data_IF_400603388722
#
_entry.id   IF_400603388722
#
_cell.length_a   1.000
_cell.length_b   1.000
_cell.length_c   1.000
_cell.angle_alpha   90.00
_cell.angle_beta   90.00
_cell.angle_gamma   90.00
#
_symmetry.space_group_name_H-M   'P 1'
#
loop_
_entity.id
_entity.type
_entity.pdbx_description
1 polymer ?
#
# COMPACT_ATOMS: atom_id res chain seq x y z
N UNK A 1 -3.85 25.41 17.08
CA UNK A 1 -4.45 25.59 16.37
C UNK A 1 -5.64 24.28 15.84
N UNK A 2 -6.27 24.14 16.45
CA UNK A 2 -7.33 22.59 16.58
C UNK A 2 -8.71 23.42 16.02
N UNK A 3 -8.46 22.40 14.08
CA UNK A 3 -9.83 23.12 13.63
C UNK A 3 -10.98 21.92 13.78
N UNK A 4 -11.53 21.89 14.74
CA UNK A 4 -12.78 21.67 15.02
C UNK A 4 -13.82 22.20 14.20
N UNK A 5 -15.11 21.66 13.67
CA UNK A 5 -16.06 22.46 12.86
C UNK A 5 -16.94 22.91 13.38
N UNK A 6 -17.59 24.03 13.24
CA UNK A 6 -18.48 24.67 13.76
C UNK A 6 -20.10 24.02 14.22
N UNK A 7 -20.05 24.32 15.82
CA UNK A 7 -21.61 23.48 15.91
C UNK A 7 -22.70 23.93 15.71
N UNK A 8 -23.28 23.12 14.88
CA UNK A 8 -24.84 23.30 14.15
C UNK A 8 -26.00 23.70 14.86
N UNK A 9 -26.55 24.51 14.75
CA UNK A 9 -27.23 25.76 15.36
C UNK A 9 -28.77 24.75 15.59
N UNK A 10 -29.27 23.61 16.60
CA UNK A 10 -30.50 23.43 16.76
C UNK A 10 -31.87 23.64 16.52
N UNK A 11 -32.43 23.84 15.48
CA UNK A 11 -34.04 23.90 15.44
C UNK A 11 -34.27 23.43 14.01
N UNK A 12 -35.17 22.49 14.34
CA UNK A 12 -36.39 21.77 13.64
C UNK A 12 -36.05 20.62 13.00
N UNK A 13 -36.79 19.57 14.02
CA UNK A 13 -36.83 18.18 13.48
C UNK A 13 -36.67 17.81 12.00
N UNK A 14 -36.09 16.61 11.52
CA UNK A 14 -36.32 16.37 10.20
C UNK A 14 -35.83 14.72 10.47
N UNK A 15 -36.73 13.79 10.12
CA UNK A 15 -36.24 12.66 10.51
C UNK A 15 -35.25 11.91 9.53
N UNK A 16 -34.94 12.93 8.52
CA UNK A 16 -33.64 12.31 7.79
C UNK A 16 -32.54 12.31 7.83
N UNK A 17 -32.27 13.37 8.92
CA UNK A 17 -30.74 13.56 9.57
C UNK A 17 -29.66 12.24 9.92
N UNK A 18 -30.72 11.23 10.54
CA UNK A 18 -29.82 10.19 10.79
C UNK A 18 -29.52 9.34 9.80
N UNK A 19 -29.86 9.13 8.32
CA UNK A 19 -29.68 8.52 7.40
C UNK A 19 -28.59 8.98 6.39
N UNK A 20 -28.84 11.02 6.09
CA UNK A 20 -27.62 11.29 5.76
C UNK A 20 -26.56 11.06 6.22
N UNK A 21 -26.57 11.16 7.67
CA UNK A 21 -24.93 11.07 8.50
C UNK A 21 -24.81 9.85 8.60
N UNK A 22 -25.45 8.96 8.30
CA UNK A 22 -24.34 7.55 8.43
C UNK A 22 -23.98 7.50 6.49
N UNK A 23 -24.78 8.07 5.96
CA UNK A 23 -23.90 7.93 4.41
C UNK A 23 -22.75 8.56 4.29
N UNK A 24 -22.68 9.49 5.07
CA UNK A 24 -21.67 10.47 5.09
C UNK A 24 -20.60 9.55 6.12
N UNK A 25 -21.01 9.28 7.13
CA UNK A 25 -19.85 8.13 7.92
C UNK A 25 -19.05 7.59 7.13
N UNK A 26 -20.10 6.73 6.01
CA UNK A 26 -19.51 5.21 5.32
C UNK A 26 -19.03 5.89 4.13
N UNK A 27 -18.89 7.08 3.93
CA UNK A 27 -18.50 7.65 2.54
C UNK A 27 -16.67 7.98 3.38
N UNK A 28 -17.09 8.75 4.22
CA UNK A 28 -15.66 8.98 5.51
C UNK A 28 -14.71 7.71 5.62
N UNK A 29 -15.48 6.62 6.35
CA UNK A 29 -14.97 5.61 6.73
C UNK A 29 -14.55 4.67 5.14
N UNK A 30 -15.09 4.58 4.24
CA UNK A 30 -14.08 4.33 3.10
C UNK A 30 -13.73 5.26 2.15
N UNK A 31 -13.79 6.14 2.45
CA UNK A 31 -12.22 7.58 2.04
C UNK A 31 -11.11 7.23 2.95
N UNK A 32 -11.60 6.76 4.56
CA UNK A 32 -10.53 6.62 5.47
C UNK A 32 -10.01 5.22 5.60
N UNK A 33 -10.68 4.10 4.92
CA UNK A 33 -10.08 3.01 4.64
C UNK A 33 -9.59 2.77 3.41
N UNK A 34 -9.54 3.26 2.56
CA UNK A 34 -9.01 3.25 0.84
C UNK A 34 -7.39 4.09 0.56
N UNK A 35 -6.99 4.80 2.13
CA UNK A 35 -5.97 5.73 1.84
C UNK A 35 -4.85 4.97 2.96
N UNK A 36 -5.49 3.33 2.84
CA UNK A 36 -3.92 2.90 3.39
C UNK A 36 -2.89 2.37 2.02
N UNK A 37 -2.06 2.71 1.84
CA UNK A 37 -1.07 2.40 0.73
C UNK A 37 -0.40 1.25 1.70
N UNK A 38 -0.36 -0.08 1.67
CA UNK A 38 0.56 -0.84 1.96
C UNK A 38 1.90 -0.89 1.13
N UNK A 39 3.20 -0.72 1.53
CA UNK A 39 4.20 -0.88 1.44
C UNK A 39 5.30 -1.98 1.82
N UNK A 40 5.56 -3.12 0.94
CA UNK A 40 6.30 -4.27 1.03
C UNK A 40 7.72 -4.27 0.46
N UNK A 41 8.56 -4.61 1.30
CA UNK A 41 9.78 -4.85 0.98
C UNK A 41 9.75 -6.47 1.10
N UNK A 42 11.34 -6.41 -0.16
CA UNK A 42 10.96 -8.05 -0.51
C UNK A 42 12.41 -8.63 -0.96
N UNK A 43 12.64 -9.66 -0.92
CA UNK A 43 14.20 -10.38 -1.49
C UNK A 43 13.59 -11.13 -2.74
N UNK A 44 14.24 -11.23 -3.46
CA UNK A 44 14.29 -12.37 -4.01
C UNK A 44 16.04 -12.95 -4.13
N UNK A 45 15.63 -14.33 -4.60
CA UNK A 45 17.03 -14.84 -4.75
C UNK A 45 16.68 -15.96 -5.39
N UNK A 46 17.58 -15.90 -6.35
CA UNK A 46 18.04 -17.03 -7.51
C UNK A 46 18.97 -18.18 -7.22
N UNK A 47 18.41 -18.93 -7.02
CA UNK A 47 19.00 -20.41 -6.93
C UNK A 47 19.95 -20.96 -7.65
N UNK A 48 19.81 -20.38 -9.29
CA UNK A 48 20.75 -20.67 -10.43
C UNK A 48 22.21 -19.92 -9.96
N UNK A 49 22.09 -19.02 -9.55
CA UNK A 49 22.93 -17.96 -9.65
C UNK A 49 23.63 -17.94 -8.65
N UNK A 50 23.05 -18.19 -7.66
CA UNK A 50 23.35 -17.65 -5.89
C UNK A 50 23.45 -16.27 -5.69
N UNK A 51 22.76 -15.42 -6.30
CA UNK A 51 22.10 -14.08 -5.51
C UNK A 51 20.96 -13.70 -5.26
N UNK A 52 21.25 -12.89 -4.66
CA UNK A 52 19.79 -12.17 -4.00
C UNK A 52 19.48 -10.56 -4.33
N UNK A 53 18.25 -9.94 -4.48
CA UNK A 53 17.75 -9.05 -5.10
C UNK A 53 16.90 -8.17 -4.08
N UNK A 54 17.47 -7.04 -3.32
CA UNK A 54 16.38 -6.37 -2.06
C UNK A 54 15.79 -6.00 -3.15
N UNK A 55 14.68 -5.17 -2.47
CA UNK A 55 13.54 -4.12 -3.45
C UNK A 55 12.42 -3.72 -2.33
N UNK A 56 11.74 -2.76 -3.14
CA UNK A 56 10.30 -2.55 -2.69
C UNK A 56 9.17 -1.89 -3.44
N UNK A 57 8.03 -1.98 -3.41
CA UNK A 57 7.17 -1.72 -4.13
C UNK A 57 5.81 -1.89 -3.22
N UNK A 58 4.83 -1.26 -3.74
CA UNK A 58 3.12 -1.50 -3.55
C UNK A 58 2.20 -2.08 -4.07
N UNK A 59 2.91 -3.34 -4.91
CA UNK A 59 2.33 -4.00 -5.34
C UNK A 59 2.99 -5.75 -5.82
N UNK A 60 3.37 -6.40 -4.81
CA UNK A 60 4.51 -7.31 -4.65
C UNK A 60 4.17 -8.32 -5.93
N UNK A 61 3.20 -8.62 -6.28
CA UNK A 61 2.46 -9.59 -7.38
C UNK A 61 2.91 -9.31 -8.62
N UNK A 62 2.52 -8.05 -9.36
CA UNK A 62 2.61 -7.12 -10.35
C UNK A 62 4.52 -7.14 -10.54
N UNK A 63 5.30 -6.97 -9.47
CA UNK A 63 6.80 -6.62 -9.67
C UNK A 63 6.99 -8.31 -9.62
N UNK A 64 6.84 -8.91 -9.02
CA UNK A 64 7.25 -10.31 -9.16
C UNK A 64 7.39 -10.70 -10.45
N UNK A 65 5.51 -10.16 -10.83
CA UNK A 65 5.56 -11.14 -12.74
C UNK A 65 6.51 -10.83 -13.60
N UNK A 66 6.49 -9.22 -13.22
CA UNK A 66 7.72 -8.03 -14.06
C UNK A 66 8.97 -8.73 -13.75
N UNK A 67 9.77 -9.15 -12.58
CA UNK A 67 10.74 -9.53 -12.73
C UNK A 67 10.93 -10.89 -13.32
N UNK A 68 10.04 -11.69 -13.29
CA UNK A 68 9.97 -12.86 -13.79
C UNK A 68 9.90 -13.25 -15.24
N UNK A 69 9.05 -12.52 -16.32
CA UNK A 69 8.27 -12.67 -17.46
C UNK A 69 8.49 -11.30 -18.12
N UNK A 70 7.93 -10.28 -17.74
CA UNK A 70 7.90 -9.36 -18.76
C UNK A 70 8.51 -8.22 -18.67
N UNK A 71 9.92 -7.92 -17.80
CA UNK A 71 11.04 -6.97 -17.94
C UNK A 71 11.81 -7.79 -19.34
N UNK A 72 12.18 -6.20 -19.88
CA UNK A 72 12.83 -6.76 -21.09
C UNK A 72 14.10 -6.04 -21.06
N UNK A 73 14.46 -5.30 -19.71
CA UNK A 73 15.95 -4.77 -19.82
C UNK A 73 16.21 -4.62 -18.19
N UNK A 74 17.23 -4.88 -17.66
CA UNK A 74 17.46 -4.56 -16.12
C UNK A 74 18.71 -5.80 -15.52
N UNK A 75 18.99 -5.62 -14.10
CA UNK A 75 20.03 -6.49 -13.79
C UNK A 75 18.79 -7.89 -13.05
N UNK A 76 17.64 -7.46 -13.44
CA UNK A 76 16.68 -8.44 -12.58
C UNK A 76 16.30 -9.88 -13.41
N UNK A 77 16.52 -9.22 -14.42
CA UNK A 77 16.50 -10.00 -16.00
C UNK A 77 17.74 -11.21 -16.70
N UNK A 78 18.85 -11.14 -15.95
CA UNK A 78 19.49 -11.55 -15.86
C UNK A 78 19.60 -12.80 -15.75
N UNK A 79 19.20 -12.78 -14.09
CA UNK A 79 19.43 -14.11 -13.13
C UNK A 79 18.07 -14.63 -12.87
N UNK A 80 16.92 -14.61 -13.83
CA UNK A 80 15.80 -15.05 -13.33
C UNK A 80 16.23 -16.98 -13.48
N UNK A 81 14.96 -17.83 -12.95
CA UNK A 81 14.82 -17.55 -12.17
C UNK A 81 14.42 -16.92 -10.57
N UNK A 82 13.61 -15.87 -10.29
CA UNK A 82 13.48 -15.55 -9.04
C UNK A 82 12.74 -15.77 -8.28
N UNK A 83 12.86 -16.66 -6.63
CA UNK A 83 12.22 -16.75 -5.63
C UNK A 83 11.81 -15.24 -4.61
N UNK A 84 11.08 -15.11 -4.42
CA UNK A 84 10.68 -14.61 -3.14
C UNK A 84 11.05 -15.11 -1.79
N UNK A 85 11.58 -14.49 -1.07
CA UNK A 85 12.41 -15.43 0.38
C UNK A 85 12.46 -14.52 1.50
N UNK A 86 11.67 -13.32 0.87
CA UNK A 86 11.43 -12.68 2.30
C UNK A 86 10.21 -11.56 1.82
N UNK A 87 9.50 -11.14 2.89
CA UNK A 87 8.41 -10.37 2.80
C UNK A 87 8.48 -9.62 3.55
N UNK A 88 8.29 -8.28 3.66
CA UNK A 88 8.42 -7.00 5.13
C UNK A 88 7.11 -5.67 4.50
N UNK A 89 5.94 -6.02 5.56
CA UNK A 89 4.58 -4.89 4.96
C UNK A 89 5.35 -3.72 6.17
N UNK A 90 5.02 -2.66 5.96
CA UNK A 90 4.62 -1.29 6.02
C UNK A 90 3.65 -0.22 5.65
N UNK A 91 3.49 0.45 6.67
CA UNK A 91 2.21 1.98 6.30
C UNK A 91 2.88 2.95 6.05
N UNK A 92 4.06 2.99 6.27
CA UNK A 92 5.32 3.95 5.58
C UNK A 92 5.75 3.97 4.85
N UNK A 93 5.96 4.38 3.62
CA UNK A 93 7.41 4.34 2.52
C UNK A 93 8.31 5.28 3.38
N UNK A 94 8.77 5.81 4.47
CA UNK A 94 9.86 6.29 4.97
C UNK A 94 10.02 4.98 5.69
N UNK A 95 9.54 4.20 6.43
CA UNK A 95 9.98 2.73 6.75
C UNK A 95 10.48 2.39 6.18
N UNK A 96 9.86 1.81 5.22
CA UNK A 96 9.70 0.62 4.18
C UNK A 96 11.79 1.03 3.58
N UNK A 97 11.69 2.23 3.21
CA UNK A 97 12.81 2.78 2.15
C UNK A 97 14.16 2.63 3.61
N UNK A 98 13.75 2.83 4.80
CA UNK A 98 15.04 2.48 5.69
C UNK A 98 15.02 1.25 5.90
N UNK A 99 14.26 0.14 6.29
CA UNK A 99 14.98 -0.84 6.24
C UNK A 99 15.20 -1.65 4.87
N UNK A 100 15.51 -1.20 3.62
CA UNK A 100 15.58 -1.64 2.53
C UNK A 100 17.44 -1.33 2.20
N UNK A 101 18.16 -0.31 2.61
CA UNK A 101 19.62 0.19 2.94
C UNK A 101 20.71 -0.68 3.86
#
# INVERSE_FOLDING_TARGET
>A
MSSYPPKADARSSSANGGLQSKRESLIWFSFFIFNMEEFVVYVLYSEKYKIHYTGFTSDLISRFRSHNLLSNKGFTRKYRPWLVVYVEFFDNKKDAIQREK
#
